data_IF_554575568015
#
_entry.id   IF_554575568015
#
_cell.length_a   1.000
_cell.length_b   1.000
_cell.length_c   1.000
_cell.angle_alpha   90.00
_cell.angle_beta   90.00
_cell.angle_gamma   90.00
#
_symmetry.space_group_name_H-M   'P 1'
#
loop_
_entity.id
_entity.type
_entity.pdbx_description
1 polymer ?
#
# COMPACT_ATOMS: atom_id res chain seq x y z
N UNK A 1 32.15 24.75 60.07
CA UNK A 1 30.97 25.49 59.31
C UNK A 1 30.69 24.12 58.45
N UNK A 2 29.62 23.69 58.71
CA UNK A 2 28.81 22.63 57.49
C UNK A 2 29.37 21.02 57.66
N UNK A 3 28.71 19.99 58.10
CA UNK A 3 29.24 19.33 57.94
C UNK A 3 28.59 17.62 57.90
N UNK A 4 29.44 16.83 57.40
CA UNK A 4 29.42 14.83 58.14
C UNK A 4 28.36 14.38 57.43
N UNK A 5 28.92 13.48 56.69
CA UNK A 5 28.61 12.21 56.81
C UNK A 5 26.96 11.56 57.19
N UNK A 6 26.72 10.73 56.05
CA UNK A 6 26.48 9.25 56.14
C UNK A 6 25.74 8.56 57.44
N UNK A 7 24.91 7.79 56.73
CA UNK A 7 24.34 6.50 57.67
C UNK A 7 23.27 6.26 58.17
N UNK A 8 22.07 5.91 57.88
CA UNK A 8 21.28 4.66 58.27
C UNK A 8 20.11 4.34 58.16
N UNK A 9 20.02 2.73 57.90
CA UNK A 9 18.95 2.40 57.66
C UNK A 9 17.40 2.16 58.74
N UNK A 10 16.23 2.62 57.74
CA UNK A 10 15.20 1.83 58.88
C UNK A 10 14.11 1.49 57.60
N UNK A 11 13.97 -0.12 58.09
CA UNK A 11 12.89 -0.55 57.20
C UNK A 11 11.73 -0.19 58.20
N UNK A 12 10.39 0.51 57.44
CA UNK A 12 9.02 0.27 57.86
C UNK A 12 7.81 -0.04 56.89
N UNK A 13 7.64 -1.18 57.63
CA UNK A 13 6.54 -2.10 57.55
C UNK A 13 5.70 -1.15 57.40
N UNK A 14 3.98 -1.38 56.88
CA UNK A 14 2.78 -0.62 56.61
C UNK A 14 2.10 -0.72 55.66
N UNK A 15 0.44 -0.77 55.49
CA UNK A 15 0.10 -2.28 55.05
C UNK A 15 -0.43 -2.70 54.17
N UNK A 16 -0.94 -4.06 53.63
CA UNK A 16 -1.51 -4.59 52.24
C UNK A 16 -3.15 -3.99 52.43
N UNK A 17 -3.23 -3.06 51.61
CA UNK A 17 -5.01 -2.60 51.77
C UNK A 17 -4.82 -3.75 50.44
N UNK A 18 -5.76 -4.45 51.18
CA UNK A 18 -6.67 -5.64 50.20
C UNK A 18 -7.53 -4.48 49.29
N UNK A 19 -7.26 -4.27 48.21
CA UNK A 19 -8.49 -3.64 47.41
C UNK A 19 -9.18 -4.49 46.61
N UNK A 20 -10.68 -4.85 46.94
CA UNK A 20 -11.74 -5.20 46.50
C UNK A 20 -11.23 -4.92 45.02
N UNK A 21 -10.86 -5.95 43.69
CA UNK A 21 -11.44 -5.47 42.54
C UNK A 21 -12.91 -5.74 42.48
N UNK A 22 -13.95 -5.11 42.48
CA UNK A 22 -14.98 -4.60 41.89
C UNK A 22 -14.95 -5.07 40.28
N UNK A 23 -15.41 -6.74 39.85
CA UNK A 23 -15.79 -6.74 38.22
C UNK A 23 -16.72 -5.90 38.00
N UNK A 24 -16.18 -4.69 37.30
CA UNK A 24 -17.32 -3.88 36.62
C UNK A 24 -17.02 -4.34 35.13
N UNK A 25 -18.69 -5.10 35.50
CA UNK A 25 -19.53 -5.80 34.46
C UNK A 25 -20.45 -4.29 33.82
N UNK A 26 -18.98 -3.75 33.34
CA UNK A 26 -19.83 -2.83 32.34
C UNK A 26 -20.06 -3.33 30.98
N UNK A 27 -21.36 -3.15 30.69
CA UNK A 27 -22.33 -3.70 29.53
C UNK A 27 -21.32 -4.05 28.09
N UNK A 28 -21.27 -5.14 27.91
CA UNK A 28 -21.23 -5.56 26.40
C UNK A 28 -21.43 -5.34 25.38
N UNK A 29 -22.34 -4.27 25.11
CA UNK A 29 -23.61 -4.19 24.25
C UNK A 29 -22.90 -3.06 23.67
N UNK A 30 -21.46 -2.31 23.85
CA UNK A 30 -21.07 -1.10 23.09
C UNK A 30 -20.05 -1.48 22.34
N UNK A 31 -19.49 -2.25 22.10
CA UNK A 31 -18.49 -2.59 21.02
C UNK A 31 -18.52 -3.14 19.73
N UNK A 32 -19.20 -3.67 19.74
CA UNK A 32 -19.72 -4.26 17.79
C UNK A 32 -19.90 -3.30 17.01
N UNK A 33 -20.72 -1.84 17.43
CA UNK A 33 -20.33 -0.31 16.75
C UNK A 33 -19.06 0.36 16.45
N UNK A 34 -18.37 -0.47 17.04
CA UNK A 34 -17.01 0.48 17.10
C UNK A 34 -15.76 0.14 16.71
N UNK A 35 -14.62 0.87 15.55
CA UNK A 35 -13.61 -0.14 15.72
C UNK A 35 -12.91 -0.17 17.21
N UNK A 36 -11.99 -1.26 17.00
CA UNK A 36 -11.03 -1.31 18.83
C UNK A 36 -10.46 0.14 19.01
N UNK A 37 -10.15 1.36 18.47
CA UNK A 37 -10.31 2.33 18.85
C UNK A 37 -10.98 3.46 19.46
N UNK A 38 -12.36 3.02 19.02
CA UNK A 38 -13.70 3.38 19.87
C UNK A 38 -14.06 4.75 18.45
N UNK A 39 -13.65 4.59 17.12
CA UNK A 39 -14.50 5.37 16.08
C UNK A 39 -15.71 4.47 15.80
N UNK A 40 -17.07 5.38 15.72
CA UNK A 40 -17.97 4.84 15.25
C UNK A 40 -18.16 4.07 13.79
N UNK A 41 -18.40 2.92 13.65
CA UNK A 41 -18.63 2.50 12.29
C UNK A 41 -19.64 2.68 11.44
N UNK A 42 -19.56 3.32 10.94
CA UNK A 42 -21.03 4.31 10.07
C UNK A 42 -21.30 3.43 8.79
N UNK A 43 -21.96 3.44 8.68
CA UNK A 43 -23.08 3.28 6.91
C UNK A 43 -22.32 3.95 5.81
N UNK A 44 -21.68 3.42 5.17
CA UNK A 44 -21.70 4.46 3.87
C UNK A 44 -22.44 4.60 2.69
N UNK A 45 -22.75 5.48 2.52
CA UNK A 45 -23.80 6.24 1.47
C UNK A 45 -23.63 5.77 -0.03
N UNK A 46 -23.87 4.47 -0.60
CA UNK A 46 -23.74 4.51 -1.78
C UNK A 46 -24.99 4.27 -2.68
N UNK A 47 -24.40 5.15 -3.73
CA UNK A 47 -25.54 5.78 -4.55
C UNK A 47 -24.57 6.14 -6.04
N UNK A 48 -25.40 5.75 -6.93
CA UNK A 48 -25.22 6.37 -8.35
C UNK A 48 -25.29 7.83 -8.68
N UNK A 49 -26.14 8.26 -7.94
CA UNK A 49 -26.08 9.71 -7.95
C UNK A 49 -24.95 10.53 -6.99
N UNK A 50 -24.02 9.89 -6.33
CA UNK A 50 -22.86 9.96 -5.34
C UNK A 50 -21.72 9.89 -6.19
N UNK A 51 -21.81 9.03 -7.61
CA UNK A 51 -20.60 8.67 -7.96
C UNK A 51 -20.12 10.03 -8.60
N UNK A 52 -18.77 10.44 -8.36
CA UNK A 52 -18.05 11.49 -9.10
C UNK A 52 -17.15 11.23 -10.01
N UNK A 53 -16.34 10.09 -10.17
CA UNK A 53 -15.60 9.53 -11.11
C UNK A 53 -15.35 7.89 -11.21
N UNK A 54 -15.27 7.36 -12.77
CA UNK A 54 -14.81 6.00 -13.04
C UNK A 54 -13.68 6.00 -13.41
N UNK A 55 -12.44 5.00 -13.09
CA UNK A 55 -11.13 4.94 -13.80
C UNK A 55 -11.03 3.48 -14.02
N UNK A 56 -10.18 3.09 -14.93
CA UNK A 56 -9.52 2.05 -15.12
C UNK A 56 -7.90 2.31 -14.94
N UNK A 57 -6.84 0.72 -14.39
CA UNK A 57 -5.53 1.05 -14.75
C UNK A 57 -5.13 -0.58 -14.46
N UNK A 58 -3.85 -0.37 -15.29
CA UNK A 58 -3.22 -1.68 -15.36
C UNK A 58 -1.90 -2.10 -14.32
N UNK A 59 -2.19 -2.82 -14.01
CA UNK A 59 -1.35 -3.40 -13.17
C UNK A 59 -0.07 -4.37 -13.51
N UNK A 60 1.15 -4.10 -13.85
CA UNK A 60 2.07 -4.52 -13.80
C UNK A 60 2.17 -6.05 -13.71
N UNK A 61 1.32 -7.15 -13.90
CA UNK A 61 1.40 -8.16 -13.11
C UNK A 61 2.76 -9.48 -13.65
N UNK A 62 3.44 -9.86 -13.15
CA UNK A 62 4.27 -11.65 -13.43
C UNK A 62 3.72 -12.66 -12.11
N UNK A 63 3.80 -13.24 -12.86
CA UNK A 63 3.42 -14.46 -12.08
C UNK A 63 4.35 -15.33 -10.90
N UNK A 64 5.58 -15.49 -11.23
CA UNK A 64 6.35 -15.49 -9.90
C UNK A 64 6.85 -14.27 -9.29
N UNK A 65 6.02 -13.48 -9.32
CA UNK A 65 6.21 -12.13 -8.55
C UNK A 65 7.08 -10.75 -9.09
N UNK A 66 7.50 -9.81 -8.61
CA UNK A 66 8.03 -8.50 -8.67
C UNK A 66 9.76 -8.79 -9.45
N UNK A 67 10.18 -8.35 -10.39
CA UNK A 67 11.74 -7.97 -10.46
C UNK A 67 12.48 -6.97 -9.57
N UNK A 68 13.29 -7.86 -8.70
CA UNK A 68 14.49 -6.74 -9.18
C UNK A 68 15.55 -7.50 -8.57
N UNK A 69 16.64 -7.22 -9.58
CA UNK A 69 17.78 -7.73 -10.08
C UNK A 69 18.86 -6.70 -10.95
N UNK A 70 20.07 -6.78 -10.61
CA UNK A 70 20.82 -6.10 -11.30
C UNK A 70 21.71 -6.84 -12.24
N UNK A 71 22.15 -6.10 -13.49
CA UNK A 71 22.53 -6.79 -14.57
C UNK A 71 23.27 -5.74 -15.04
N UNK A 72 24.89 -6.15 -16.11
CA UNK A 72 25.78 -5.30 -16.59
C UNK A 72 25.88 -5.60 -17.93
N UNK A 73 25.33 -4.81 -18.72
CA UNK A 73 25.41 -4.81 -20.09
C UNK A 73 26.26 -3.63 -20.41
N UNK A 74 26.89 -3.98 -21.13
CA UNK A 74 28.69 -3.12 -21.59
C UNK A 74 29.14 -2.51 -19.92
N UNK A 75 29.13 -1.04 -20.52
CA UNK A 75 29.66 0.09 -19.97
C UNK A 75 28.60 0.54 -18.28
N UNK A 76 27.31 -0.12 -18.60
CA UNK A 76 26.21 -0.03 -17.68
C UNK A 76 25.80 -0.67 -16.67
N UNK A 77 25.60 -0.66 -15.58
CA UNK A 77 24.65 -1.06 -14.73
C UNK A 77 23.45 -0.85 -14.88
N UNK A 78 22.09 -1.65 -15.30
CA UNK A 78 20.54 -1.85 -15.31
C UNK A 78 20.20 -2.44 -13.83
N UNK A 79 19.34 -2.07 -13.14
CA UNK A 79 18.86 -2.48 -11.91
C UNK A 79 17.59 -2.62 -12.28
N UNK A 80 16.66 -3.83 -11.97
CA UNK A 80 15.61 -3.78 -12.18
C UNK A 80 14.32 -3.69 -11.09
N UNK A 81 13.43 -3.10 -11.20
CA UNK A 81 12.56 -2.41 -9.92
C UNK A 81 10.83 -2.72 -11.15
N UNK A 82 10.55 -3.59 -11.32
CA UNK A 82 8.98 -3.82 -11.86
C UNK A 82 8.47 -4.61 -11.56
N UNK A 83 6.77 -4.98 -11.78
CA UNK A 83 6.61 -6.12 -12.09
C UNK A 83 5.26 -6.57 -10.87
N UNK A 84 5.09 -5.62 -9.90
CA UNK A 84 4.23 -5.59 -8.50
C UNK A 84 3.10 -5.92 -8.62
N UNK A 85 2.39 -6.20 -9.13
CA UNK A 85 0.90 -6.57 -9.25
C UNK A 85 0.21 -5.39 -9.06
N UNK A 86 -0.67 -6.32 -7.43
CA UNK A 86 -1.61 -5.11 -6.72
C UNK A 86 -0.63 -4.35 -5.34
N UNK A 87 0.70 -4.57 -5.57
CA UNK A 87 1.42 -4.45 -4.35
C UNK A 87 2.42 -3.30 -4.49
N UNK A 88 1.92 -2.57 -6.01
CA UNK A 88 2.95 -1.36 -6.48
C UNK A 88 3.07 -0.54 -5.09
N UNK A 89 2.01 0.11 -4.43
CA UNK A 89 2.12 1.07 -3.42
C UNK A 89 2.79 0.73 -1.85
N UNK A 90 2.25 -0.18 -1.79
CA UNK A 90 2.76 -1.47 -0.49
C UNK A 90 4.23 -1.89 -0.15
N UNK A 91 4.56 -1.90 -1.77
CA UNK A 91 5.98 -2.61 -1.57
C UNK A 91 7.19 -1.32 -1.92
N UNK A 92 6.31 0.00 -2.48
CA UNK A 92 7.68 0.96 -3.15
C UNK A 92 8.55 0.74 -2.22
N UNK A 93 8.70 1.74 -0.99
CA UNK A 93 9.91 2.37 -0.65
C UNK A 93 10.76 0.23 -0.38
N UNK A 94 10.16 -0.73 0.33
CA UNK A 94 11.02 -2.16 0.49
C UNK A 94 11.97 -2.08 -0.83
N UNK A 95 11.04 -2.49 -2.17
CA UNK A 95 11.50 -2.77 -3.51
C UNK A 95 12.50 -2.08 -3.89
N UNK A 96 12.49 -0.68 -3.77
CA UNK A 96 13.33 0.29 -4.04
C UNK A 96 14.67 0.53 -3.10
N UNK A 97 14.59 0.27 -1.81
CA UNK A 97 15.40 -0.21 -0.93
C UNK A 97 16.37 -1.24 -1.55
N UNK A 98 15.94 -2.60 -2.05
CA UNK A 98 16.47 -3.48 -2.42
C UNK A 98 17.43 -3.13 -3.68
N UNK A 99 16.84 -2.30 -4.93
CA UNK A 99 17.02 -1.68 -5.78
C UNK A 99 18.33 -0.97 -5.71
N UNK A 100 18.31 -0.07 -4.59
CA UNK A 100 19.06 1.09 -4.69
C UNK A 100 20.53 0.49 -3.89
N UNK A 101 20.29 -0.69 -2.84
CA UNK A 101 21.49 -1.80 -2.48
C UNK A 101 22.40 -2.18 -3.50
N UNK A 102 21.69 -3.00 -4.70
CA UNK A 102 22.27 -3.35 -5.60
C UNK A 102 23.02 -2.25 -6.66
N UNK A 103 22.58 -0.77 -6.89
CA UNK A 103 22.75 -0.37 -7.67
C UNK A 103 24.47 0.52 -7.04
N UNK A 104 24.21 0.51 -5.49
CA UNK A 104 25.33 0.89 -4.75
C UNK A 104 26.30 -0.41 -4.56
N UNK A 105 26.56 -1.18 -5.37
CA UNK A 105 27.52 -2.08 -5.80
C UNK A 105 28.75 -1.69 -7.18
N UNK A 106 28.07 -0.53 -7.47
CA UNK A 106 28.79 0.63 -8.56
C UNK A 106 29.63 1.15 -8.08
N UNK A 107 30.72 1.45 -8.63
CA UNK A 107 31.46 3.04 -8.11
C UNK A 107 30.92 4.23 -8.55
N UNK A 108 29.53 4.26 -9.56
CA UNK A 108 29.08 5.38 -9.90
C UNK A 108 28.23 5.76 -9.02
N UNK A 109 27.98 7.46 -8.79
CA UNK A 109 26.77 7.69 -8.29
C UNK A 109 25.95 8.86 -8.87
N UNK A 110 25.96 8.45 -10.33
CA UNK A 110 24.90 9.09 -11.33
C UNK A 110 24.22 7.66 -11.91
N UNK A 111 22.71 8.44 -11.94
CA UNK A 111 21.82 7.55 -12.42
C UNK A 111 20.78 8.08 -13.35
N UNK A 112 20.40 6.74 -14.65
CA UNK A 112 18.43 7.52 -14.74
C UNK A 112 18.17 6.61 -13.78
N UNK A 113 16.88 7.17 -13.90
CA UNK A 113 15.37 5.88 -13.39
C UNK A 113 14.31 6.75 -14.62
N UNK A 114 14.05 5.24 -14.71
CA UNK A 114 13.09 5.21 -16.09
C UNK A 114 11.68 4.59 -15.58
N UNK A 115 10.85 5.85 -15.47
CA UNK A 115 9.56 5.87 -14.95
C UNK A 115 9.14 7.08 -13.88
N UNK A 116 8.11 7.63 -13.75
CA UNK A 116 7.63 8.42 -12.67
C UNK A 116 6.21 8.04 -12.02
N UNK A 117 5.83 6.30 -11.81
CA UNK A 117 5.41 5.93 -11.01
C UNK A 117 5.93 5.75 -8.94
N UNK A 118 5.07 4.99 -8.69
CA UNK A 118 5.58 5.05 -7.10
C UNK A 118 7.20 4.16 -7.45
N UNK A 119 7.53 3.08 -8.12
CA UNK A 119 8.74 2.33 -7.63
C UNK A 119 10.21 3.48 -8.60
N UNK A 120 9.20 4.53 -9.36
CA UNK A 120 10.58 5.32 -9.80
C UNK A 120 10.94 6.85 -8.89
N UNK A 121 10.12 7.28 -8.17
CA UNK A 121 10.10 8.16 -7.24
C UNK A 121 10.68 7.89 -6.23
N UNK A 122 10.17 6.47 -5.31
CA UNK A 122 10.75 5.64 -4.21
C UNK A 122 12.08 5.38 -4.58
N UNK A 123 12.83 4.97 -5.71
CA UNK A 123 14.06 4.56 -5.93
C UNK A 123 14.78 5.89 -5.86
N UNK A 124 14.11 7.05 -7.01
CA UNK A 124 15.07 7.96 -6.88
C UNK A 124 15.03 8.89 -5.79
N UNK A 125 13.92 8.75 -5.03
CA UNK A 125 14.62 9.46 -3.41
C UNK A 125 15.61 8.90 -2.60
N UNK A 126 15.19 7.50 -2.55
CA UNK A 126 16.28 6.96 -1.67
C UNK A 126 18.03 7.12 -2.51
N UNK A 127 18.10 6.91 -3.92
CA UNK A 127 19.09 6.78 -4.36
C UNK A 127 20.11 8.90 -4.13
N UNK A 128 19.13 9.71 -4.37
CA UNK A 128 19.40 11.05 -3.69
C UNK A 128 19.48 11.69 -2.32
N UNK A 129 19.18 10.49 -1.41
CA UNK A 129 19.51 10.63 0.09
C UNK A 129 20.85 9.64 0.39
N UNK A 130 21.24 9.13 -0.99
CA UNK A 130 22.74 8.40 -0.55
C UNK A 130 23.43 9.38 -1.58
N UNK A 131 22.98 10.57 -1.73
CA UNK A 131 24.14 11.29 -2.71
C UNK A 131 24.26 11.40 -3.78
N UNK A 132 23.15 10.44 -4.81
CA UNK A 132 23.38 10.74 -5.95
C UNK A 132 23.13 11.56 -6.67
N UNK A 133 23.62 11.52 -7.71
CA UNK A 133 22.51 12.64 -9.56
C UNK A 133 21.86 12.12 -9.84
N UNK A 134 20.42 12.29 -9.51
CA UNK A 134 19.56 11.68 -9.98
C UNK A 134 18.95 12.10 -11.26
N UNK A 135 18.30 11.55 -12.18
CA UNK A 135 17.45 12.01 -13.54
C UNK A 135 16.40 11.06 -13.70
N UNK A 136 15.18 11.21 -13.85
CA UNK A 136 13.88 10.27 -13.91
C UNK A 136 13.77 11.04 -15.73
N UNK A 137 13.81 9.89 -16.16
CA UNK A 137 13.09 9.89 -17.58
C UNK A 137 11.81 8.76 -17.55
N UNK A 138 10.70 9.65 -18.25
CA UNK A 138 9.27 9.21 -18.14
C UNK A 138 8.19 10.06 -19.17
N UNK A 139 7.57 8.68 -19.47
CA UNK A 139 6.34 8.94 -20.66
C UNK A 139 5.21 9.74 -19.82
N UNK A 140 5.05 9.71 -18.87
CA UNK A 140 4.15 10.12 -18.00
C UNK A 140 4.22 11.02 -16.52
N UNK A 141 4.18 11.46 -15.64
CA UNK A 141 3.88 11.89 -14.74
C UNK A 141 2.88 12.10 -13.46
N UNK A 142 2.87 11.31 -12.21
CA UNK A 142 1.86 12.17 -11.52
C UNK A 142 0.65 13.36 -11.74
N UNK A 143 -0.30 13.71 -11.99
CA UNK A 143 -0.94 12.24 -11.88
C UNK A 143 -1.42 11.33 -12.56
N UNK A 144 -0.68 11.18 -13.74
CA UNK A 144 -1.13 10.44 -14.96
C UNK A 144 -0.50 9.06 -15.07
N UNK A 145 -0.29 8.45 -14.34
CA UNK A 145 0.94 7.37 -13.93
C UNK A 145 -0.20 6.20 -13.29
N UNK A 146 -0.18 4.88 -13.60
CA UNK A 146 -0.62 3.55 -13.26
C UNK A 146 -1.29 3.65 -11.64
N UNK A 147 0.26 4.31 -10.54
CA UNK A 147 0.25 4.35 -9.21
C UNK A 147 -1.00 5.57 -9.01
N UNK A 148 -1.31 6.66 -9.66
CA UNK A 148 -2.37 7.38 -9.30
C UNK A 148 -3.60 7.10 -9.08
N UNK A 149 -3.64 5.43 -9.75
CA UNK A 149 -5.00 4.73 -9.90
C UNK A 149 -5.48 4.25 -8.59
N UNK A 150 -4.24 3.52 -8.20
CA UNK A 150 -4.17 2.38 -7.24
C UNK A 150 -5.17 2.70 -5.67
N UNK A 151 -5.38 1.82 -5.29
CA UNK A 151 -6.20 1.89 -3.93
C UNK A 151 -5.56 2.97 -2.92
N UNK A 152 -4.76 1.91 -2.29
CA UNK A 152 -4.02 3.11 -1.22
C UNK A 152 -3.73 2.16 0.40
N UNK A 153 -3.60 1.43 0.32
CA UNK A 153 -3.94 0.49 1.44
C UNK A 153 -2.36 -0.27 1.33
N UNK A 154 -2.14 -0.26 2.52
CA UNK A 154 -0.43 -0.85 3.23
C UNK A 154 -1.10 -2.59 3.52
N UNK A 155 -1.71 -3.34 2.17
CA UNK A 155 -1.55 -4.30 2.08
C UNK A 155 -1.27 -5.02 1.25
N UNK A 156 -0.12 -5.78 0.64
CA UNK A 156 0.31 -6.36 -0.75
C UNK A 156 -0.77 -7.41 -1.09
N UNK A 157 -1.55 -6.81 -2.37
CA UNK A 157 -2.34 -7.95 -2.90
C UNK A 157 -2.10 -8.56 -4.30
N UNK A 158 -2.17 -9.56 -4.51
CA UNK A 158 -2.04 -9.62 -5.99
C UNK A 158 -0.70 -9.42 -6.37
N UNK A 159 0.49 -9.93 -5.95
CA UNK A 159 1.96 -9.82 -5.95
C UNK A 159 2.50 -10.75 -6.51
N UNK A 160 1.89 -11.80 -6.90
CA UNK A 160 2.55 -13.12 -7.63
C UNK A 160 1.20 -14.39 -7.44
N UNK A 161 2.05 -15.13 -8.24
CA UNK A 161 0.45 -16.32 -8.24
C UNK A 161 1.26 -17.67 -7.19
N UNK A 162 0.55 -18.25 -6.17
CA UNK A 162 1.10 -19.01 -5.06
C UNK A 162 1.40 -20.16 -6.01
N UNK A 163 1.44 -21.10 -6.82
CA UNK A 163 1.62 -22.23 -8.27
C UNK A 163 3.23 -21.68 -8.19
N UNK A 164 3.59 -20.03 -8.32
CA UNK A 164 4.64 -19.72 -9.18
C UNK A 164 5.95 -19.42 -8.13
N UNK A 165 5.44 -19.54 -6.50
CA UNK A 165 5.78 -18.88 -5.68
C UNK A 165 7.71 -19.65 -5.14
N UNK A 166 8.48 -18.92 -5.08
CA UNK A 166 9.94 -19.71 -4.64
C UNK A 166 10.85 -19.58 -3.62
N UNK A 167 10.73 -20.15 -2.61
CA UNK A 167 11.72 -19.82 -1.39
C UNK A 167 12.63 -18.45 -1.56
N UNK A 168 13.29 -18.34 -2.65
CA UNK A 168 14.09 -16.93 -3.02
C UNK A 168 13.09 -15.81 -2.97
N UNK A 169 11.94 -15.91 -3.85
CA UNK A 169 11.02 -14.61 -4.26
C UNK A 169 10.27 -14.35 -1.83
N UNK A 170 10.15 -15.42 -1.75
CA UNK A 170 9.23 -15.25 -0.58
C UNK A 170 9.90 -14.81 0.26
N UNK A 171 11.59 -15.04 0.44
CA UNK A 171 12.66 -14.06 1.18
C UNK A 171 12.73 -12.75 1.06
N UNK A 172 13.08 -12.64 -0.14
CA UNK A 172 13.41 -11.12 -0.95
C UNK A 172 11.69 -10.30 -0.13
N UNK A 173 10.23 -10.97 -0.96
CA UNK A 173 8.93 -10.26 -0.46
C UNK A 173 8.85 -10.20 0.55
N UNK A 174 8.76 -10.79 1.79
CA UNK A 174 8.70 -10.88 3.02
C UNK A 174 10.25 -9.50 3.07
N UNK A 175 11.70 -9.50 3.06
CA UNK A 175 12.53 -8.37 3.50
C UNK A 175 11.97 -7.03 2.79
N UNK A 176 11.47 -7.24 1.73
CA UNK A 176 10.72 -5.84 1.01
C UNK A 176 9.63 -5.58 1.81
N UNK A 177 8.28 -6.08 2.15
CA UNK A 177 8.04 -5.78 2.74
C UNK A 177 7.85 -5.35 4.60
N UNK A 178 9.22 -6.11 5.38
CA UNK A 178 9.75 -5.28 6.24
C UNK A 178 10.71 -3.81 6.27
N UNK A 179 10.83 -3.89 5.05
CA UNK A 179 11.31 -2.04 4.82
C UNK A 179 10.45 -1.39 4.87
N UNK A 180 9.74 -1.62 3.82
CA UNK A 180 8.31 -0.99 3.12
C UNK A 180 7.40 -0.43 4.68
N UNK A 181 7.56 -1.06 5.22
CA UNK A 181 6.39 -1.04 6.53
C UNK A 181 6.86 -0.32 7.06
N UNK A 182 7.86 -0.06 7.40
CA UNK A 182 9.54 0.78 8.39
C UNK A 182 9.48 2.26 7.62
N UNK A 183 9.65 2.21 6.45
CA UNK A 183 9.63 3.79 5.49
C UNK A 183 8.33 4.27 5.71
N UNK A 184 6.78 4.06 5.47
CA UNK A 184 5.78 3.98 6.22
C UNK A 184 5.57 4.29 6.81
N UNK A 185 5.84 4.27 8.35
CA UNK A 185 5.72 4.59 9.41
C UNK A 185 6.43 5.86 10.10
N UNK A 186 7.35 6.00 8.97
CA UNK A 186 8.00 7.33 9.31
C UNK A 186 7.56 8.61 8.36
N UNK A 187 6.63 7.94 7.73
CA UNK A 187 6.01 8.88 6.28
C UNK A 187 4.41 9.57 6.83
N UNK A 188 3.45 8.97 8.09
CA UNK A 188 2.38 8.90 8.78
C UNK A 188 2.56 10.60 9.03
N UNK A 189 1.06 10.95 8.30
CA UNK A 189 1.03 12.45 8.45
C UNK A 189 0.54 13.12 6.99
N UNK A 190 -0.32 14.48 7.24
CA UNK A 190 -0.87 14.87 5.85
C UNK A 190 -0.31 15.18 4.87
N UNK A 191 1.51 15.11 4.93
CA UNK A 191 2.43 16.17 4.38
C UNK A 191 2.56 14.72 2.86
N UNK A 192 2.33 13.61 3.42
CA UNK A 192 2.18 12.42 2.73
C UNK A 192 1.01 11.48 2.20
N UNK A 193 0.09 12.20 2.98
CA UNK A 193 -1.11 11.37 2.48
C UNK A 193 -1.39 10.24 3.54
N UNK A 194 -0.43 9.72 4.30
CA UNK A 194 0.03 8.45 5.05
C UNK A 194 -0.69 8.81 6.62
N UNK A 195 -1.79 7.44 6.46
CA UNK A 195 -2.63 7.96 8.04
C UNK A 195 -3.05 6.26 8.29
N UNK A 196 -2.97 5.88 10.06
CA UNK A 196 -3.19 4.67 10.33
C UNK A 196 -4.87 4.54 10.09
N UNK A 197 -5.42 3.09 9.95
CA UNK A 197 -6.93 2.77 9.40
C UNK A 197 -7.49 1.67 9.84
N UNK A 198 -8.42 1.43 10.68
CA UNK A 198 -9.14 -0.13 11.04
C UNK A 198 -9.53 -0.40 9.68
N UNK A 199 -9.10 -1.89 9.03
CA UNK A 199 -9.20 -2.78 8.10
C UNK A 199 -10.07 -3.81 8.51
N UNK A 200 -11.53 -4.43 7.46
CA UNK A 200 -12.14 -5.26 7.60
C UNK A 200 -12.19 -6.13 6.82
N UNK A 201 -11.45 -7.36 6.92
CA UNK A 201 -11.90 -8.36 5.80
C UNK A 201 -12.96 -9.33 5.88
N UNK A 202 -14.13 -9.41 5.18
CA UNK A 202 -14.91 -9.97 5.46
C UNK A 202 -14.82 -11.40 4.58
N UNK A 203 -15.86 -12.40 5.00
CA UNK A 203 -15.87 -14.16 4.53
C UNK A 203 -17.49 -14.48 4.72
N UNK A 204 -17.26 -15.60 4.00
CA UNK A 204 -19.09 -16.26 4.37
C UNK A 204 -18.49 -17.47 5.15
N UNK A 205 -17.47 -17.77 5.46
CA UNK A 205 -16.70 -18.88 6.23
C UNK A 205 -15.67 -18.63 6.68
N UNK A 206 -15.27 -19.50 8.39
CA UNK A 206 -13.65 -18.75 8.93
C UNK A 206 -12.62 -18.56 8.15
N UNK A 207 -11.99 -17.74 8.04
CA UNK A 207 -11.02 -17.75 7.04
C UNK A 207 -9.61 -18.42 7.69
N UNK A 208 -8.96 -19.06 7.03
CA UNK A 208 -7.28 -19.86 7.66
C UNK A 208 -6.39 -18.67 8.03
N UNK A 209 -5.64 -19.07 9.20
CA UNK A 209 -4.75 -18.26 9.62
C UNK A 209 -3.24 -18.17 9.02
N UNK A 210 -3.19 -19.10 7.86
CA UNK A 210 -1.95 -19.08 6.80
C UNK A 210 -2.45 -18.57 6.13
N UNK A 211 -2.41 -16.82 6.23
CA UNK A 211 -2.24 -16.11 5.15
C UNK A 211 -1.58 -14.43 5.61
N UNK A 212 -1.99 -13.61 5.11
CA UNK A 212 -0.79 -12.62 4.58
C UNK A 212 -0.62 -11.52 6.03
N UNK A 213 -1.82 -11.29 6.81
CA UNK A 213 -1.77 -10.82 8.27
C UNK A 213 -1.34 -11.76 9.23
N UNK A 214 -1.55 -12.51 9.03
CA UNK A 214 -1.03 -13.68 10.76
C UNK A 214 0.39 -13.86 10.13
N UNK A 215 0.46 -14.95 9.40
CA UNK A 215 2.42 -15.01 8.88
C UNK A 215 3.49 -13.80 9.04
N UNK A 216 2.59 -12.02 9.14
CA UNK A 216 3.64 -10.75 9.22
C UNK A 216 2.74 -10.24 10.36
N UNK A 217 2.04 -10.46 11.53
CA UNK A 217 1.91 -10.54 12.57
C UNK A 217 1.93 -8.98 12.89
N UNK A 218 3.61 -8.56 13.03
CA UNK A 218 4.14 -7.36 13.31
C UNK A 218 3.77 -5.94 12.67
N UNK A 219 3.29 -6.36 11.22
CA UNK A 219 3.06 -5.51 10.19
C UNK A 219 1.65 -5.09 10.47
N UNK A 220 0.95 -5.75 10.97
CA UNK A 220 -0.61 -6.27 11.49
C UNK A 220 -1.20 -5.66 12.80
N UNK A 221 -1.08 -4.44 13.29
CA UNK A 221 -1.96 -4.44 14.79
C UNK A 221 -3.05 -4.52 14.63
N UNK A 222 -3.36 -5.05 15.68
CA UNK A 222 -4.59 -5.31 16.20
C UNK A 222 -5.42 -6.14 15.72
N UNK A 223 -4.39 -7.11 14.83
CA UNK A 223 -5.13 -8.03 14.18
C UNK A 223 -6.07 -9.03 14.91
N UNK A 224 -7.24 -9.49 14.77
CA UNK A 224 -8.13 -10.36 15.39
C UNK A 224 -9.51 -10.81 14.50
N UNK A 225 -9.68 -12.12 15.37
CA UNK A 225 -11.03 -12.72 14.22
C UNK A 225 -11.95 -12.64 14.61
N UNK A 226 -13.00 -12.44 14.18
CA UNK A 226 -14.51 -11.31 14.29
C UNK A 226 -15.71 -12.90 13.73
N UNK A 227 -16.57 -12.77 14.53
CA UNK A 227 -17.06 -14.08 14.34
C UNK A 227 -18.75 -13.26 14.16
N UNK A 228 -19.94 -14.03 13.88
CA UNK A 228 -20.85 -14.17 13.40
C UNK A 228 -21.65 -13.23 14.88
N UNK A 229 -21.97 -12.18 14.96
CA UNK A 229 -22.68 -10.99 15.90
C UNK A 229 -21.37 -10.31 16.73
N UNK A 230 -20.01 -10.38 16.40
CA UNK A 230 -18.51 -9.10 16.66
C UNK A 230 -18.66 -8.42 16.25
N UNK A 231 -19.58 -8.23 15.11
CA UNK A 231 -19.37 -6.58 14.03
C UNK A 231 -21.19 -6.53 13.33
N UNK A 232 -20.63 -5.27 13.01
CA UNK A 232 -22.12 -4.77 12.75
C UNK A 232 -22.58 -5.39 10.93
N UNK A 233 -21.24 -5.24 10.18
CA UNK A 233 -21.48 -5.67 8.54
C UNK A 233 -22.34 -7.32 8.64
N UNK A 234 -22.46 -6.70 7.23
CA UNK A 234 -23.77 -8.39 6.92
C UNK A 234 -23.10 -10.03 6.83
N UNK A 235 -21.70 -9.53 6.38
CA UNK A 235 -21.01 -11.30 5.96
C UNK A 235 -21.05 -11.84 7.50
N UNK A 236 -20.36 -13.11 7.97
CA UNK A 236 -20.84 -13.84 9.63
C UNK A 236 -19.22 -13.46 9.68
N UNK A 237 -18.14 -13.45 8.84
CA UNK A 237 -16.82 -13.79 9.38
C UNK A 237 -15.89 -12.10 9.18
N UNK A 238 -14.86 -11.63 10.09
CA UNK A 238 -14.44 -10.46 9.75
C UNK A 238 -12.85 -10.86 9.91
N UNK A 239 -12.12 -10.63 9.21
CA UNK A 239 -10.57 -10.39 9.91
C UNK A 239 -10.39 -8.87 10.27
N UNK A 240 -9.91 -8.39 11.54
CA UNK A 240 -9.60 -7.07 12.00
C UNK A 240 -8.29 -6.76 11.89
N UNK A 241 -7.53 -6.01 11.64
CA UNK A 241 -6.46 -5.47 11.87
C UNK A 241 -5.77 -4.07 11.52
N UNK A 242 -5.58 -3.54 12.21
CA UNK A 242 -5.11 -1.24 11.49
C UNK A 242 -4.06 -1.78 10.77
N UNK A 243 -3.83 -0.88 9.60
CA UNK A 243 -3.04 -0.60 8.79
C UNK A 243 -2.81 0.79 8.44
N UNK A 244 -1.73 1.38 7.33
CA UNK A 244 -1.82 2.36 6.38
C UNK A 244 -2.67 2.39 5.37
N UNK A 245 -3.40 3.68 5.56
CA UNK A 245 -4.11 4.07 4.45
C UNK A 245 -3.12 5.23 3.59
N UNK A 246 -2.91 5.26 2.58
CA UNK A 246 -2.03 6.08 1.40
C UNK A 246 -2.66 6.35 0.36
N UNK A 247 -2.60 8.16 0.21
CA UNK A 247 -3.43 8.56 -1.01
C UNK A 247 -2.63 8.99 -1.75
N UNK A 248 -2.75 8.12 -2.82
CA UNK A 248 -1.70 8.26 -4.24
C UNK A 248 -1.32 9.88 -5.01
N UNK A 249 -2.53 10.37 -4.88
CA UNK A 249 -2.91 11.36 -5.16
C UNK A 249 -2.08 12.63 -4.28
N UNK A 250 -2.23 12.70 -3.48
CA UNK A 250 -1.06 13.37 -2.01
C UNK A 250 0.26 13.19 -2.34
N UNK A 251 0.35 11.27 -2.09
CA UNK A 251 1.97 10.95 -2.07
C UNK A 251 2.69 11.22 -2.89
N UNK A 252 2.07 11.08 -4.10
CA UNK A 252 3.12 10.46 -5.23
C UNK A 252 3.44 12.41 -6.14
N UNK A 253 2.37 13.21 -5.34
CA UNK A 253 2.81 14.71 -5.93
C UNK A 253 3.76 15.14 -4.71
N UNK A 254 3.49 14.44 -3.42
CA UNK A 254 4.99 15.31 -2.62
C UNK A 254 6.03 14.77 -2.81
N UNK A 255 6.28 13.15 -2.96
CA UNK A 255 7.39 12.27 -3.55
C UNK A 255 8.23 13.34 -4.82
N UNK A 256 7.11 13.54 -5.77
CA UNK A 256 7.41 14.10 -6.87
C UNK A 256 8.23 15.67 -6.47
N UNK A 257 7.64 16.30 -5.54
CA UNK A 257 8.03 18.10 -5.01
C UNK A 257 9.40 17.42 -4.22
N UNK A 258 9.67 16.48 -3.01
CA UNK A 258 10.47 16.26 -2.16
C UNK A 258 11.42 15.89 -3.48
N UNK A 259 11.65 15.19 -4.38
CA UNK A 259 12.41 15.04 -5.54
C UNK A 259 13.07 15.50 -6.25
N UNK A 260 12.05 17.06 -6.99
CA UNK A 260 12.82 18.55 -7.25
C UNK A 260 13.41 19.52 -6.01
N UNK A 261 12.88 19.38 -4.82
CA UNK A 261 13.68 19.95 -3.80
C UNK A 261 14.86 19.99 -3.25
N UNK A 262 15.44 18.28 -3.34
CA UNK A 262 16.67 17.62 -3.15
C UNK A 262 17.40 18.28 -4.50
N UNK A 263 17.05 18.31 -5.69
CA UNK A 263 17.74 18.87 -7.24
C UNK A 263 17.75 18.14 -7.94
N UNK A 264 16.84 16.78 -7.76
CA UNK A 264 16.38 15.44 -9.51
C UNK A 264 16.21 16.60 -10.15
N UNK A 265 15.92 15.83 -11.19
CA UNK A 265 15.83 16.20 -12.77
C UNK A 265 14.56 15.32 -13.20
N UNK A 266 13.97 16.01 -13.56
CA UNK A 266 12.50 15.41 -14.72
C UNK A 266 12.76 15.69 -15.93
N UNK A 267 13.16 14.11 -17.07
CA UNK A 267 12.85 14.39 -18.23
C UNK A 267 11.73 13.84 -18.95
N UNK A 268 10.95 14.52 -19.49
CA UNK A 268 9.51 13.97 -20.13
C UNK A 268 10.07 13.44 -21.38
N UNK A 269 10.37 11.96 -21.57
CA UNK A 269 10.93 11.40 -22.94
C UNK A 269 10.10 10.06 -22.25
N UNK A 270 9.76 9.55 -23.90
CA UNK A 270 9.50 7.80 -24.17
C UNK A 270 11.13 7.52 -24.66
N UNK A 271 10.68 5.95 -24.52
CA UNK A 271 12.10 5.19 -25.32
C UNK A 271 11.16 4.23 -26.27
N UNK A 272 11.48 4.27 -27.12
CA UNK A 272 10.99 3.32 -28.36
C UNK A 272 11.47 1.46 -27.87
N UNK A 273 12.56 1.24 -27.70
CA UNK A 273 13.73 0.38 -27.59
C UNK A 273 14.26 0.23 -26.25
N UNK A 274 15.07 -0.85 -25.82
CA UNK A 274 16.41 -1.11 -25.57
C UNK A 274 17.47 -0.14 -25.83
N UNK A 275 18.00 0.12 -27.06
CA UNK A 275 19.12 0.64 -27.56
C UNK A 275 19.18 2.47 -27.10
N UNK A 276 17.88 2.98 -27.54
CA UNK A 276 17.52 4.13 -26.96
C UNK A 276 17.70 4.42 -25.53
N UNK A 277 17.20 3.28 -24.92
CA UNK A 277 17.96 3.19 -23.43
C UNK A 277 19.35 2.97 -23.21
N UNK A 278 20.06 2.17 -24.02
CA UNK A 278 21.63 2.00 -23.70
C UNK A 278 22.17 3.99 -24.62
N UNK A 279 21.54 4.91 -25.02
CA UNK A 279 21.94 6.47 -25.51
C UNK A 279 22.19 7.02 -24.56
N UNK A 280 21.45 6.92 -23.27
CA UNK A 280 21.34 7.96 -22.39
C UNK A 280 22.96 7.72 -21.51
N UNK A 281 23.54 9.09 -21.13
CA UNK A 281 24.94 8.91 -20.60
C UNK A 281 24.86 8.84 -19.61
N UNK A 282 24.04 8.33 -18.59
CA UNK A 282 23.61 7.70 -17.32
C UNK A 282 24.69 6.11 -16.99
N UNK A 283 25.88 5.82 -16.29
CA UNK A 283 26.28 4.69 -16.57
C UNK A 283 25.20 4.14 -15.20
N UNK A 284 24.48 4.11 -14.70
CA UNK A 284 23.66 2.96 -14.10
C UNK A 284 21.82 3.34 -14.29
N UNK A 285 21.37 2.66 -14.74
CA UNK A 285 20.09 2.87 -14.99
C UNK A 285 19.21 2.09 -14.06
N UNK A 286 17.95 2.51 -13.65
CA UNK A 286 17.30 2.10 -12.90
C UNK A 286 16.00 1.62 -13.45
N UNK A 287 15.29 0.77 -13.78
CA UNK A 287 14.36 0.39 -14.19
C UNK A 287 12.93 0.06 -13.84
N UNK A 288 12.18 1.84 -13.66
CA UNK A 288 10.96 1.59 -13.09
C UNK A 288 9.73 1.00 -13.95
N UNK A 289 9.63 1.04 -14.62
CA UNK A 289 9.17 1.51 -16.26
C UNK A 289 7.91 0.90 -16.37
N UNK A 290 7.28 -0.44 -15.45
CA UNK A 290 6.19 -1.31 -15.00
C UNK A 290 5.86 -1.78 -16.32
N UNK A 291 4.76 -2.14 -16.74
CA UNK A 291 4.48 -2.61 -17.90
C UNK A 291 5.17 -2.42 -19.26
N UNK A 292 5.79 -1.08 -19.52
CA UNK A 292 7.03 -0.91 -20.28
C UNK A 292 8.47 -1.54 -20.17
N UNK A 293 8.64 -2.55 -19.40
CA UNK A 293 9.63 -3.53 -19.14
C UNK A 293 9.47 -4.71 -20.41
N UNK A 294 7.85 -4.91 -20.65
CA UNK A 294 7.79 -5.57 -21.47
C UNK A 294 8.84 -5.60 -22.78
N UNK A 295 8.19 -4.62 -23.50
CA UNK A 295 8.68 -4.10 -24.71
C UNK A 295 10.12 -3.51 -24.72
N UNK A 296 10.72 -2.50 -23.72
CA UNK A 296 11.93 -2.00 -23.59
C UNK A 296 12.61 -3.24 -22.85
N UNK A 297 12.92 -4.55 -22.11
CA UNK A 297 13.50 -5.44 -21.82
C UNK A 297 13.42 -7.06 -21.99
N UNK A 298 12.13 -7.15 -23.34
CA UNK A 298 11.98 -8.11 -23.22
C UNK A 298 11.36 -9.30 -22.50
N UNK A 299 10.35 -8.73 -21.37
CA UNK A 299 10.14 -9.42 -20.25
C UNK A 299 8.27 -9.79 -20.56
N UNK A 300 8.61 -11.21 -21.45
CA UNK A 300 6.88 -11.32 -22.03
C UNK A 300 6.03 -11.93 -20.63
N UNK A 301 6.76 -12.51 -19.59
CA UNK A 301 5.94 -12.72 -18.65
C UNK A 301 5.27 -12.10 -18.03
N UNK A 302 5.58 -10.56 -18.14
CA UNK A 302 4.82 -9.33 -18.02
C UNK A 302 3.56 -9.36 -18.51
N UNK A 303 2.67 -8.88 -17.63
CA UNK A 303 1.04 -8.95 -18.39
C UNK A 303 0.20 -8.06 -17.87
N UNK A 304 -0.92 -6.95 -18.29
CA UNK A 304 -1.53 -6.54 -17.17
C UNK A 304 -2.55 -7.38 -16.40
N UNK A 305 -3.00 -6.65 -15.48
CA UNK A 305 -4.29 -6.57 -14.66
C UNK A 305 -5.26 -5.90 -14.51
N UNK A 306 -5.77 -5.28 -15.55
CA UNK A 306 -7.09 -4.09 -15.49
C UNK A 306 -8.13 -4.22 -14.00
N UNK A 307 -7.65 -3.16 -13.65
CA UNK A 307 -8.90 -2.88 -12.60
C UNK A 307 -9.85 -1.43 -12.97
N UNK A 308 -10.63 -1.52 -12.63
CA UNK A 308 -11.94 -0.63 -12.46
C UNK A 308 -12.17 -0.40 -10.97
N UNK A 309 -12.42 1.00 -10.90
CA UNK A 309 -12.32 1.87 -9.62
C UNK A 309 -13.95 3.13 -10.08
N UNK A 310 -14.56 3.04 -8.89
CA UNK A 310 -15.41 4.26 -9.14
C UNK A 310 -14.95 5.00 -7.77
N UNK A 311 -15.49 5.92 -7.72
CA UNK A 311 -15.51 7.34 -6.78
C UNK A 311 -16.37 7.72 -6.17
N UNK A 312 -17.18 7.97 -5.32
CA UNK A 312 -17.76 8.76 -4.62
C UNK A 312 -17.73 10.00 -3.79
N UNK A 313 -19.09 10.57 -3.80
CA UNK A 313 -18.52 11.85 -2.60
C UNK A 313 -17.71 11.44 -1.75
N UNK A 314 -17.11 12.03 -0.73
CA UNK A 314 -16.59 11.75 0.27
C UNK A 314 -17.00 11.99 1.65
N UNK A 315 -17.24 11.18 2.08
CA UNK A 315 -18.28 10.51 3.96
C UNK A 315 -17.50 11.01 5.25
N UNK A 316 -17.13 12.23 5.20
CA UNK A 316 -16.72 12.45 6.69
C UNK A 316 -16.17 11.61 8.12
N UNK A 317 -17.27 11.06 8.27
CA UNK A 317 -17.65 9.57 9.12
C UNK A 317 -17.31 9.07 8.90
N UNK A 318 -17.09 8.18 7.79
CA UNK A 318 -16.69 7.13 7.17
C UNK A 318 -14.39 7.16 7.54
N UNK A 319 -14.31 6.16 8.36
CA UNK A 319 -12.88 5.97 8.88
C UNK A 319 -12.41 4.44 9.01
N UNK A 320 -13.28 3.73 8.06
CA UNK A 320 -12.50 2.17 8.22
C UNK A 320 -12.34 1.74 6.04
N UNK A 321 -11.61 0.77 6.31
CA UNK A 321 -11.85 -0.19 5.45
C UNK A 321 -12.38 -1.29 5.42
N UNK A 322 -12.96 -1.57 3.79
CA UNK A 322 -13.86 -2.98 3.98
C UNK A 322 -13.07 -3.94 2.80
N UNK A 323 -13.01 -4.83 2.88
CA UNK A 323 -12.52 -6.01 1.84
C UNK A 323 -13.88 -7.10 1.87
N UNK A 324 -14.45 -7.40 0.70
CA UNK A 324 -14.91 -8.62 0.64
C UNK A 324 -14.21 -9.36 -0.81
N UNK A 325 -14.38 -10.55 -0.76
CA UNK A 325 -14.32 -12.12 -2.17
C UNK A 325 -15.08 -10.96 -2.85
N UNK A 326 -15.42 -10.19 -3.37
CA UNK A 326 -15.96 -9.07 -4.89
C UNK A 326 -15.15 -7.96 -4.68
N UNK A 327 -15.43 -7.14 -3.26
CA UNK A 327 -15.41 -5.37 -3.62
C UNK A 327 -14.45 -5.59 -2.23
N UNK A 328 -14.24 -3.80 -2.47
CA UNK A 328 -13.54 -2.91 -1.69
C UNK A 328 -13.70 -1.58 -1.42
N UNK A 329 -13.92 -0.86 -0.46
CA UNK A 329 -14.01 0.46 0.03
C UNK A 329 -13.01 0.53 0.97
N UNK A 330 -12.64 2.31 0.04
CA UNK A 330 -11.26 3.09 0.76
C UNK A 330 -11.66 4.78 1.03
N UNK A 331 -11.86 5.13 2.56
CA UNK A 331 -11.98 6.25 2.72
C UNK A 331 -10.80 7.28 2.47
N UNK A 332 -10.68 7.46 1.35
CA UNK A 332 -10.28 8.66 1.45
C UNK A 332 -10.46 9.64 0.83
N UNK A 333 -9.80 11.05 1.22
CA UNK A 333 -9.94 12.24 1.06
C UNK A 333 -10.57 13.13 -0.19
N UNK A 334 -10.12 12.44 -1.30
CA UNK A 334 -10.56 12.92 -2.56
C UNK A 334 -11.65 11.69 -3.32
N UNK A 335 -12.36 11.16 -2.88
CA UNK A 335 -13.38 10.69 -2.71
C UNK A 335 -13.49 8.82 -2.02
N UNK A 336 -15.05 8.51 -1.44
CA UNK A 336 -14.49 6.80 -1.59
C UNK A 336 -14.13 6.33 -2.56
N UNK A 337 -13.23 5.65 -2.29
CA UNK A 337 -13.03 4.27 -3.48
C UNK A 337 -13.90 3.44 -3.41
N UNK A 338 -14.42 2.83 -4.03
CA UNK A 338 -15.71 1.76 -4.52
C UNK A 338 -15.06 0.59 -5.66
N UNK A 339 -13.87 -0.42 -5.14
CA UNK A 339 -13.06 -1.28 -6.00
C UNK A 339 -14.42 -2.77 -6.18
N UNK A 340 -13.77 -3.66 -6.78
CA UNK A 340 -13.01 -3.38 -8.17
C UNK A 340 -13.30 -4.21 -9.20
N UNK A 341 -12.59 -4.46 -10.62
CA UNK A 341 -12.34 -5.41 -11.07
C UNK A 341 -10.97 -6.50 -11.33
N UNK A 342 -10.86 -7.38 -11.46
CA UNK A 342 -9.64 -7.98 -11.59
C UNK A 342 -9.24 -8.66 -13.36
N UNK A 343 -9.32 -8.00 -14.19
CA UNK A 343 -9.35 -8.81 -15.52
C UNK A 343 -7.63 -8.82 -16.08
N UNK A 344 -7.66 -10.43 -16.18
CA UNK A 344 -6.21 -10.88 -16.57
C UNK A 344 -6.13 -10.46 -17.95
N UNK A 345 -4.43 -9.70 -18.42
CA UNK A 345 -4.55 -9.91 -20.01
C UNK A 345 -5.47 -8.68 -20.66
N UNK A 346 -6.12 -7.50 -19.84
CA UNK A 346 -7.37 -6.79 -20.45
C UNK A 346 -6.14 -5.62 -20.31
N UNK A 347 -6.07 -5.08 -21.69
CA UNK A 347 -5.18 -3.81 -22.04
C UNK A 347 -5.72 -2.56 -21.97
N UNK A 348 -7.06 -2.54 -22.16
CA UNK A 348 -8.16 -1.65 -22.20
C UNK A 348 -8.64 -0.64 -21.29
N UNK A 349 -8.40 0.59 -21.42
CA UNK A 349 -8.41 1.10 -20.24
C UNK A 349 -9.84 2.12 -19.74
N UNK A 350 -10.94 1.67 -20.88
CA UNK A 350 -11.90 2.18 -20.90
C UNK A 350 -12.79 1.70 -19.96
N UNK A 351 -12.90 2.49 -19.01
CA UNK A 351 -14.05 1.61 -17.98
C UNK A 351 -15.48 1.13 -18.21
N UNK A 352 -15.61 -0.09 -18.50
CA UNK A 352 -17.31 -1.28 -18.39
C UNK A 352 -18.51 0.26 -17.47
N UNK A 353 -19.48 0.16 -18.31
CA UNK A 353 -20.67 0.87 -17.05
C UNK A 353 -21.24 -0.55 -16.55
N UNK A 354 -21.19 -1.56 -17.29
CA UNK A 354 -21.70 -2.48 -16.46
C UNK A 354 -21.46 -3.03 -15.09
N UNK A 355 -19.71 -3.13 -15.23
CA UNK A 355 -18.97 -3.03 -13.97
C UNK A 355 -19.14 -1.97 -13.21
N UNK A 356 -19.18 -0.50 -13.52
CA UNK A 356 -19.91 0.50 -12.73
C UNK A 356 -20.96 0.07 -12.09
N UNK A 357 -22.06 -0.17 -12.44
CA UNK A 357 -23.64 -0.56 -11.95
C UNK A 357 -23.03 -1.33 -11.00
N UNK A 358 -22.52 -3.01 -11.33
CA UNK A 358 -22.35 -4.00 -10.54
C UNK A 358 -21.37 -3.84 -9.43
N UNK A 359 -20.68 -2.62 -9.27
CA UNK A 359 -19.54 -2.46 -8.41
C UNK A 359 -20.32 -1.79 -7.04
N UNK A 360 -21.43 -0.34 -7.85
CA UNK A 360 -22.08 0.13 -7.25
C UNK A 360 -23.51 -0.89 -6.24
N UNK A 361 -24.43 -1.42 -6.76
CA UNK A 361 -25.08 -1.87 -6.51
C UNK A 361 -24.72 -3.31 -5.30
N UNK A 362 -23.61 -4.03 -5.88
CA UNK A 362 -23.23 -4.57 -4.16
C UNK A 362 -22.68 -4.22 -3.17
N UNK A 363 -21.50 -2.75 -3.61
CA UNK A 363 -21.14 -2.23 -2.32
C UNK A 363 -22.56 -1.25 -1.36
N UNK A 364 -23.86 -0.73 -2.14
CA UNK A 364 -25.04 -0.64 -1.64
C UNK A 364 -25.95 -1.28 -1.17
N UNK A 365 -25.63 -2.64 -1.15
CA UNK A 365 -26.47 -3.91 -0.80
C UNK A 365 -25.89 -4.55 0.50
N UNK A 366 -24.04 -4.45 0.65
CA UNK A 366 -23.63 -4.57 1.50
C UNK A 366 -23.56 -3.75 3.10
N UNK A 367 -23.28 -2.50 2.50
CA UNK A 367 -23.83 -1.21 3.36
C UNK A 367 -25.35 -1.18 4.13
N UNK A 368 -26.09 -1.69 2.84
CA UNK A 368 -27.80 -1.32 3.19
C UNK A 368 -28.07 -2.75 4.72
N UNK A 369 -27.77 -3.62 4.21
CA UNK A 369 -27.54 -4.48 4.85
C UNK A 369 -26.61 -4.35 6.52
N UNK A 370 -25.71 -3.30 6.70
CA UNK A 370 -25.15 -3.10 7.96
C UNK A 370 -25.95 -2.40 8.77
N UNK A 371 -26.00 -3.08 10.51
CA UNK A 371 -26.64 -2.71 11.27
C UNK A 371 -26.05 -1.66 11.99
N UNK A 372 -26.57 -0.34 11.52
CA UNK A 372 -26.11 1.22 12.17
C UNK A 372 -27.02 1.68 12.69
N UNK A 373 -26.85 1.06 14.05
CA UNK A 373 -27.58 2.18 15.02
C UNK A 373 -27.44 3.76 14.57
N UNK A 374 -27.08 4.25 13.98
CA UNK A 374 -26.67 5.77 14.51
C UNK A 374 -27.78 6.35 12.95
N UNK A 375 -28.26 5.84 11.81
CA UNK A 375 -29.23 6.15 10.84
C UNK A 375 -29.06 5.23 9.76
#
# INVERSE_FOLDING_TARGET
MTSRRSLLQAMAVLPVVSACSTINSASSTSSINYTPSGLPLRRVNVSESRVIRTVSGLRPFRREGFVVKGERLGDKTVVHNYGHGGGGITLSWGTSHLAMQIAQQTAHKKCAVLGCGVMGLTSARLLQDQGWDVTIYAKALPPHTTSNIAGGQWSPASVYEDASLTPQFQRQFGEAMKLSYRYFQNLVGPKYGVRWISNYEFSSKPRPTDDLPHNYASMYPQLSILGPGEHPFPLPFATHYDTMLIEPAIFLNQLMEDFYGAGGKIRVKGFQDFDEVLTLEEPVIINCTGLGARDLFDDELLFPIKGQLSFILPQKEIDYITITDSTYMFPRSDGILLGGTFEYNNWDLTPDPAETQRIIREQSAFFKAMRDPWG
#
